data_IF_705044796528
#
_entry.id   IF_705044796528
#
_cell.length_a   1.000
_cell.length_b   1.000
_cell.length_c   1.000
_cell.angle_alpha   90.00
_cell.angle_beta   90.00
_cell.angle_gamma   90.00
#
_symmetry.space_group_name_H-M   'P 1'
#
loop_
_entity.id
_entity.type
_entity.pdbx_description
1 polymer ?
#
# COMPACT_ATOMS: atom_id res chain seq x y z
N UNK A 1 0.97 -4.47 27.87
CA UNK A 1 2.03 -4.14 26.93
C UNK A 1 2.09 -5.27 25.76
N UNK A 2 2.26 -5.32 24.56
CA UNK A 2 2.40 -5.35 23.14
C UNK A 2 3.38 -6.44 23.11
N UNK A 3 3.60 -8.12 22.69
CA UNK A 3 4.18 -8.81 22.82
C UNK A 3 4.85 -8.46 21.26
N UNK A 4 6.22 -8.26 20.61
CA UNK A 4 6.49 -8.00 19.30
C UNK A 4 7.00 -9.10 18.80
N UNK A 5 6.35 -9.33 17.34
CA UNK A 5 6.96 -10.35 16.61
C UNK A 5 8.37 -10.61 16.02
N UNK A 6 9.54 -11.14 16.13
CA UNK A 6 10.74 -11.41 16.15
C UNK A 6 11.49 -10.38 14.69
N UNK A 7 10.37 -10.33 13.97
CA UNK A 7 10.90 -8.89 12.92
C UNK A 7 10.65 -7.64 13.18
N UNK A 8 9.61 -7.28 13.97
CA UNK A 8 9.51 -6.25 14.83
C UNK A 8 10.07 -6.02 16.05
N UNK A 9 10.79 -7.06 16.48
CA UNK A 9 11.96 -6.40 17.80
C UNK A 9 13.33 -6.56 17.13
N UNK A 10 13.65 -6.91 15.78
CA UNK A 10 14.54 -6.76 15.07
C UNK A 10 14.36 -5.33 14.28
N UNK A 11 13.64 -4.99 13.91
CA UNK A 11 13.47 -3.24 13.57
C UNK A 11 13.83 -2.37 14.72
N UNK A 12 13.05 -2.79 15.97
CA UNK A 12 13.61 -2.03 17.59
C UNK A 12 14.95 -1.80 17.25
N UNK A 13 15.64 -2.78 17.24
CA UNK A 13 16.76 -2.93 17.87
C UNK A 13 17.87 -2.13 16.49
N UNK A 14 17.64 -2.54 15.40
CA UNK A 14 18.50 -1.68 13.99
C UNK A 14 18.10 -0.05 14.33
N UNK A 15 16.47 0.12 14.61
CA UNK A 15 16.63 1.75 15.10
C UNK A 15 17.30 2.19 16.16
N UNK A 16 17.61 1.73 17.27
CA UNK A 16 18.14 1.91 18.41
C UNK A 16 19.47 1.89 18.32
N UNK A 17 20.40 0.81 17.49
CA UNK A 17 21.99 0.57 16.88
C UNK A 17 22.43 2.38 15.97
N UNK A 18 21.15 2.55 14.84
CA UNK A 18 21.41 3.45 14.37
C UNK A 18 21.91 5.38 15.24
N UNK A 19 20.65 4.92 16.01
CA UNK A 19 20.35 6.02 16.49
C UNK A 19 21.47 6.28 17.60
N UNK A 20 22.27 5.35 18.16
CA UNK A 20 23.14 5.11 18.77
C UNK A 20 24.81 5.36 17.95
N UNK A 21 25.08 4.92 16.85
CA UNK A 21 25.63 5.90 15.85
C UNK A 21 25.55 7.00 15.43
N UNK A 22 24.90 7.46 16.16
CA UNK A 22 24.52 9.34 15.90
C UNK A 22 24.23 9.79 14.58
N UNK A 23 23.07 8.61 14.04
CA UNK A 23 22.55 9.26 12.68
C UNK A 23 21.24 9.87 13.42
N UNK A 24 21.30 11.50 12.50
CA UNK A 24 20.07 12.44 13.07
C UNK A 24 19.41 12.18 12.42
N UNK A 25 18.46 11.10 11.63
CA UNK A 25 17.45 10.85 11.17
C UNK A 25 17.80 9.24 10.39
N UNK A 26 16.74 8.28 11.11
CA UNK A 26 16.96 7.34 10.25
C UNK A 26 15.01 7.09 10.49
N UNK A 27 14.90 6.63 8.40
CA UNK A 27 13.86 6.27 8.31
C UNK A 27 13.56 4.62 8.27
N UNK A 28 12.08 4.09 8.74
CA UNK A 28 11.94 2.91 8.77
C UNK A 28 10.93 2.61 7.58
N UNK A 29 10.80 1.37 6.63
CA UNK A 29 10.36 1.38 5.70
C UNK A 29 9.44 0.07 5.95
N UNK A 30 8.34 0.12 6.04
CA UNK A 30 7.78 -1.25 6.38
C UNK A 30 6.56 -1.32 6.04
N UNK A 31 5.75 -2.15 5.16
CA UNK A 31 4.63 -2.34 4.64
C UNK A 31 3.61 -2.06 5.28
N UNK A 32 2.33 -1.47 4.47
CA UNK A 32 1.19 -1.42 5.71
C UNK A 32 0.51 -2.01 6.19
N UNK A 33 -0.09 -2.36 7.37
CA UNK A 33 0.06 -3.70 8.51
C UNK A 33 0.66 -4.59 8.94
N UNK A 34 1.55 -4.09 8.64
CA UNK A 34 2.96 -4.81 9.42
C UNK A 34 3.08 -4.86 10.80
N UNK A 35 2.11 -3.63 11.03
CA UNK A 35 2.23 -3.26 12.73
C UNK A 35 3.35 -2.35 13.01
N UNK A 36 3.60 -1.66 12.11
CA UNK A 36 4.31 -0.38 12.31
C UNK A 36 4.07 0.61 13.80
N UNK A 37 2.37 1.06 13.94
CA UNK A 37 2.21 1.27 15.42
C UNK A 37 3.01 0.55 16.57
N UNK A 38 2.99 -0.64 16.63
CA UNK A 38 3.31 -0.77 17.75
C UNK A 38 4.90 -0.88 18.18
N UNK A 39 5.98 -1.18 16.85
CA UNK A 39 7.16 -0.88 16.36
C UNK A 39 7.32 0.31 17.09
N UNK A 40 6.98 1.29 16.53
CA UNK A 40 6.74 3.00 17.25
C UNK A 40 6.31 2.92 18.69
N UNK A 41 5.50 2.33 19.58
CA UNK A 41 4.98 2.37 20.88
C UNK A 41 6.42 1.94 21.63
N UNK A 42 7.04 0.68 20.94
CA UNK A 42 7.71 -0.32 21.83
C UNK A 42 8.71 0.96 21.82
N UNK A 43 9.49 1.53 20.56
CA UNK A 43 11.15 2.73 20.71
C UNK A 43 10.25 3.96 21.51
N UNK A 44 8.96 4.38 21.97
CA UNK A 44 9.03 5.44 22.80
C UNK A 44 8.75 5.27 23.94
N UNK A 45 8.05 3.52 24.42
CA UNK A 45 8.34 2.81 25.83
C UNK A 45 9.77 3.11 25.93
N UNK A 46 10.37 2.75 25.14
CA UNK A 46 12.37 2.01 25.33
C UNK A 46 12.54 3.56 25.49
N UNK A 47 12.55 4.66 25.12
CA UNK A 47 13.13 6.24 25.27
C UNK A 47 12.11 6.48 26.50
N UNK A 48 11.46 6.63 27.08
CA UNK A 48 10.79 7.08 28.34
C UNK A 48 11.30 6.45 29.49
N UNK A 49 11.35 5.04 28.96
CA UNK A 49 11.67 4.93 30.00
C UNK A 49 13.42 4.92 30.68
N UNK A 50 13.79 5.48 29.82
CA UNK A 50 15.75 6.22 30.19
C UNK A 50 15.08 7.97 30.57
N UNK A 51 13.68 8.12 30.81
CA UNK A 51 13.53 9.54 31.11
C UNK A 51 13.69 10.54 29.94
N UNK A 52 13.70 10.16 28.33
CA UNK A 52 13.94 10.52 27.25
C UNK A 52 12.51 11.20 26.73
N UNK A 53 12.46 12.62 26.63
CA UNK A 53 11.20 12.92 26.28
C UNK A 53 10.87 12.75 24.38
N UNK A 54 10.11 11.91 23.94
CA UNK A 54 9.70 11.87 22.84
C UNK A 54 8.27 12.66 22.30
N UNK A 55 8.66 13.39 20.95
CA UNK A 55 7.84 13.89 20.38
C UNK A 55 7.28 13.32 19.40
N UNK A 56 5.87 12.86 19.25
CA UNK A 56 5.34 12.07 18.03
C UNK A 56 4.24 13.29 17.09
N UNK A 57 4.79 13.41 16.30
CA UNK A 57 4.28 13.94 14.78
C UNK A 57 3.04 13.24 13.97
N UNK A 58 1.75 13.74 13.88
CA UNK A 58 0.84 12.64 12.99
C UNK A 58 0.49 14.25 12.02
N UNK A 59 -0.53 14.04 11.41
CA UNK A 59 -0.83 15.09 10.18
C UNK A 59 -2.09 14.80 10.11
N UNK A 60 -2.98 13.92 10.84
CA UNK A 60 -4.49 13.80 11.47
C UNK A 60 -4.74 13.84 12.31
N UNK A 61 -6.13 14.71 13.48
CA UNK A 61 -6.59 14.40 14.41
C UNK A 61 -6.99 13.37 14.64
N UNK A 62 -7.67 12.37 14.07
CA UNK A 62 -8.23 11.23 14.15
C UNK A 62 -6.92 9.72 14.45
N UNK A 63 -5.83 10.44 14.16
CA UNK A 63 -4.73 9.24 14.44
C UNK A 63 -4.27 9.68 15.90
N UNK A 64 -4.48 10.61 16.57
CA UNK A 64 -3.67 10.93 18.06
C UNK A 64 -4.42 10.46 18.84
N UNK A 65 -5.42 9.91 18.91
CA UNK A 65 -6.25 8.87 19.57
C UNK A 65 -5.84 7.55 19.81
N UNK A 66 -6.05 7.45 18.45
CA UNK A 66 -5.29 5.86 18.07
C UNK A 66 -4.02 5.25 18.97
N UNK A 67 -2.79 6.59 18.46
CA UNK A 67 -1.66 6.33 18.89
C UNK A 67 -1.21 6.41 20.31
N UNK A 68 -2.20 7.37 20.83
CA UNK A 68 -2.05 7.52 22.49
C UNK A 68 -2.33 5.92 23.17
N UNK A 69 -4.00 5.92 22.34
CA UNK A 69 -4.32 4.21 23.00
C UNK A 69 -3.09 2.58 22.75
N UNK A 70 -2.63 3.47 21.84
CA UNK A 70 -1.62 2.46 21.66
C UNK A 70 -0.45 2.42 22.41
N UNK A 71 0.20 3.57 22.77
CA UNK A 71 0.97 4.09 23.51
C UNK A 71 1.14 3.77 25.10
N UNK A 72 -0.86 3.81 25.60
CA UNK A 72 -0.86 3.65 27.18
C UNK A 72 -0.74 2.17 27.31
N UNK A 73 -1.86 1.36 25.88
CA UNK A 73 -1.28 -0.03 26.08
C UNK A 73 -0.18 -0.67 25.98
N UNK A 74 0.89 -0.08 25.49
CA UNK A 74 2.16 -0.75 25.53
C UNK A 74 3.01 -0.01 26.82
N UNK A 75 2.38 0.64 27.83
CA UNK A 75 3.15 1.12 29.22
C UNK A 75 4.08 2.44 28.36
N UNK A 76 3.53 3.35 27.62
CA UNK A 76 5.19 4.75 27.38
C UNK A 76 4.52 5.59 28.47
N UNK A 77 5.01 6.23 29.33
CA UNK A 77 5.36 7.23 30.12
C UNK A 77 4.82 8.15 29.07
N UNK A 78 3.31 8.66 29.56
CA UNK A 78 2.74 9.54 28.43
C UNK A 78 3.11 11.12 29.29
N UNK A 79 3.58 10.91 30.18
CA UNK A 79 4.06 12.56 30.56
C UNK A 79 5.33 12.74 30.49
N UNK A 80 5.91 12.08 29.41
CA UNK A 80 7.05 12.39 28.79
C UNK A 80 7.00 12.55 27.25
N UNK A 81 5.62 12.19 26.72
CA UNK A 81 5.51 12.31 25.47
C UNK A 81 4.31 13.52 25.04
N UNK A 82 4.73 14.15 23.87
CA UNK A 82 3.92 14.98 23.08
C UNK A 82 3.42 14.63 22.23
N UNK A 83 2.15 14.06 21.89
CA UNK A 83 1.32 13.81 20.99
C UNK A 83 0.33 14.66 19.68
N UNK A 84 0.68 15.29 18.93
CA UNK A 84 0.04 16.52 18.84
C UNK A 84 -0.15 16.27 16.68
N UNK A 85 -0.65 16.63 16.00
CA UNK A 85 -0.49 17.30 14.67
C UNK A 85 0.50 17.73 14.17
N UNK A 86 1.20 18.20 13.25
CA UNK A 86 2.19 18.88 12.85
C UNK A 86 2.13 20.82 12.68
N UNK A 87 0.75 20.55 12.48
CA UNK A 87 0.36 22.00 12.24
C UNK A 87 0.42 22.48 14.01
N UNK A 88 -0.04 21.86 14.89
CA UNK A 88 -0.27 22.47 16.38
C UNK A 88 1.27 22.10 16.95
N UNK A 89 1.89 21.28 16.46
CA UNK A 89 3.27 21.36 16.66
C UNK A 89 4.02 22.50 16.14
N UNK A 90 4.04 23.04 15.34
CA UNK A 90 4.68 23.60 14.26
C UNK A 90 4.19 25.55 14.91
N UNK A 91 3.58 25.52 15.40
CA UNK A 91 2.70 26.97 16.58
C UNK A 91 3.26 26.98 17.12
N UNK A 92 3.78 25.89 18.21
CA UNK A 92 3.84 25.86 19.21
C UNK A 92 5.62 25.83 19.56
N UNK A 93 6.50 25.86 18.42
CA UNK A 93 7.52 25.73 18.93
C UNK A 93 7.88 26.76 20.30
N UNK A 94 8.94 26.59 20.53
CA UNK A 94 9.30 27.53 21.58
C UNK A 94 8.52 27.19 23.07
N UNK A 95 7.03 26.76 22.72
CA UNK A 95 6.27 26.58 24.21
C UNK A 95 6.05 25.06 24.62
N UNK A 96 7.00 24.34 23.69
CA UNK A 96 6.86 22.62 24.01
C UNK A 96 8.29 22.48 24.57
N UNK A 97 7.53 21.34 25.39
CA UNK A 97 8.98 20.56 25.91
C UNK A 97 9.92 20.18 25.05
N UNK A 98 11.30 20.54 24.95
CA UNK A 98 12.74 19.85 24.04
C UNK A 98 12.13 18.72 24.08
N UNK A 99 11.98 17.73 22.99
CA UNK A 99 12.03 16.51 22.72
C UNK A 99 13.79 16.05 22.99
N UNK A 100 14.17 14.45 23.20
CA UNK A 100 15.04 13.82 23.39
C UNK A 100 14.79 13.03 21.45
N UNK A 101 13.65 12.72 21.33
CA UNK A 101 12.99 12.15 20.14
C UNK A 101 12.46 12.47 19.50
N UNK A 102 12.50 12.72 18.24
CA UNK A 102 11.02 12.84 17.24
C UNK A 102 10.54 11.65 16.59
N UNK A 103 9.59 11.10 16.64
CA UNK A 103 8.68 10.53 16.07
C UNK A 103 7.83 11.22 14.71
N UNK A 104 8.09 10.60 13.59
CA UNK A 104 7.36 10.95 12.70
C UNK A 104 6.36 9.27 11.43
N UNK A 105 5.25 9.49 11.87
CA UNK A 105 4.50 8.43 11.45
C UNK A 105 3.89 9.31 9.41
N UNK A 106 4.07 8.27 8.45
CA UNK A 106 3.51 8.47 7.21
C UNK A 106 4.54 9.87 6.92
N UNK A 107 5.53 9.48 6.83
CA UNK A 107 6.49 10.19 6.62
C UNK A 107 6.82 10.56 5.34
N UNK A 108 5.96 10.06 4.04
CA UNK A 108 5.90 10.87 2.54
C UNK A 108 5.24 12.21 2.81
N UNK A 109 4.70 12.62 3.87
CA UNK A 109 4.42 13.99 4.31
C UNK A 109 5.48 14.97 4.72
N UNK A 110 6.98 14.04 5.43
CA UNK A 110 7.31 15.18 5.96
C UNK A 110 8.51 16.25 5.26
N UNK A 111 8.59 16.30 4.12
CA UNK A 111 9.22 17.30 3.16
C UNK A 111 7.85 18.47 2.93
N UNK A 112 6.81 18.49 3.82
CA UNK A 112 5.57 19.70 3.81
C UNK A 112 6.49 21.06 4.67
N UNK A 113 6.27 22.01 4.13
CA UNK A 113 6.81 23.39 5.32
C UNK A 113 6.73 23.28 6.70
N UNK A 114 5.41 22.47 7.08
CA UNK A 114 5.42 22.49 8.34
C UNK A 114 6.54 21.09 9.22
N UNK A 115 6.59 20.36 8.35
CA UNK A 115 7.42 19.58 9.01
C UNK A 115 8.71 20.18 8.83
N UNK A 116 9.30 20.36 7.89
CA UNK A 116 10.65 21.16 7.81
C UNK A 116 10.67 22.29 8.81
N UNK A 117 9.83 23.12 8.93
CA UNK A 117 9.74 24.20 10.70
C UNK A 117 10.48 23.32 11.73
N UNK A 118 9.39 22.02 11.78
CA UNK A 118 9.83 21.23 13.36
C UNK A 118 10.86 20.58 13.23
N UNK A 119 12.11 20.46 12.31
CA UNK A 119 13.20 19.73 12.49
C UNK A 119 14.23 20.29 11.91
N UNK A 120 14.30 21.70 11.21
CA UNK A 120 15.00 22.94 11.11
C UNK A 120 14.80 23.66 12.88
N UNK A 121 13.94 23.44 13.78
CA UNK A 121 13.77 24.17 15.25
C UNK A 121 14.51 23.17 16.08
N UNK A 122 14.34 22.20 15.88
CA UNK A 122 14.98 20.83 16.52
C UNK A 122 16.03 20.09 15.93
N UNK A 123 17.24 20.81 15.21
CA UNK A 123 18.03 20.27 14.42
C UNK A 123 19.29 19.35 14.75
N UNK A 124 18.59 19.39 15.92
CA UNK A 124 19.89 18.79 16.71
C UNK A 124 19.23 17.60 18.10
N UNK A 125 18.33 16.98 17.41
CA UNK A 125 17.43 16.40 18.11
C UNK A 125 17.11 15.01 16.70
N UNK A 126 17.63 13.64 17.65
CA UNK A 126 17.31 12.38 16.11
C UNK A 126 15.74 12.58 15.71
N UNK A 127 16.02 12.23 14.95
CA UNK A 127 14.25 12.03 14.42
C UNK A 127 13.97 10.45 13.66
N UNK A 128 12.88 9.54 13.91
CA UNK A 128 12.75 8.62 13.21
C UNK A 128 11.06 8.65 12.20
N UNK A 129 11.31 8.08 11.42
CA UNK A 129 10.64 8.09 10.05
C UNK A 129 9.85 6.87 10.17
N UNK A 130 8.65 6.42 9.63
CA UNK A 130 8.04 5.42 9.54
C UNK A 130 6.92 5.71 8.41
N UNK A 131 7.41 5.15 7.34
CA UNK A 131 6.20 4.87 5.93
C UNK A 131 6.64 3.44 5.12
N UNK A 132 4.98 3.26 4.55
CA UNK A 132 5.25 1.62 3.51
C UNK A 132 6.18 1.90 2.82
N UNK A 133 6.48 3.27 2.27
CA UNK A 133 6.86 3.93 0.59
C UNK A 133 7.74 5.15 1.05
N UNK A 134 8.94 4.73 0.63
CA UNK A 134 10.18 6.11 1.29
C UNK A 134 10.07 6.90 -0.35
N UNK A 135 9.52 7.04 -1.01
CA UNK A 135 9.11 7.76 -2.51
C UNK A 135 7.74 8.65 -2.50
N UNK A 136 7.85 10.06 -2.77
CA UNK A 136 6.74 11.08 -3.30
C UNK A 136 6.39 10.68 -4.68
N UNK A 137 5.30 11.20 -4.63
CA UNK A 137 4.67 10.79 -6.27
C UNK A 137 5.52 11.38 -7.11
N UNK A 138 6.58 12.44 -7.13
CA UNK A 138 7.20 13.09 -8.01
C UNK A 138 8.81 12.32 -8.26
N UNK A 139 8.53 10.85 -7.42
CA UNK A 139 9.43 10.22 -7.13
C UNK A 139 11.44 10.55 -6.50
N UNK A 140 10.94 12.02 -5.78
CA UNK A 140 11.96 12.27 -4.51
C UNK A 140 11.77 11.62 -3.68
N UNK A 141 12.99 11.38 -3.14
CA UNK A 141 13.30 10.42 -1.60
C UNK A 141 13.49 11.34 -0.84
N UNK A 142 14.07 11.24 0.55
CA UNK A 142 14.51 12.00 1.66
C UNK A 142 15.29 11.91 2.22
N UNK A 143 16.47 11.86 1.42
CA UNK A 143 17.76 11.84 1.85
C UNK A 143 18.34 13.18 2.38
N UNK A 144 17.41 14.62 2.48
CA UNK A 144 17.63 15.66 2.60
C UNK A 144 17.04 15.61 4.34
N UNK A 145 16.43 14.65 4.73
CA UNK A 145 15.29 14.93 5.99
C UNK A 145 15.82 13.60 6.92
N UNK A 146 17.00 11.91 6.19
CA UNK A 146 17.21 11.29 6.79
C UNK A 146 18.40 10.43 6.11
N UNK A 147 19.05 10.30 6.93
CA UNK A 147 20.81 9.90 6.80
C UNK A 147 20.73 8.53 6.43
N UNK A 148 19.65 7.50 7.32
CA UNK A 148 20.18 6.15 7.03
C UNK A 148 18.38 5.53 6.89
N UNK A 149 18.15 4.50 6.49
CA UNK A 149 17.19 3.43 5.90
C UNK A 149 17.39 2.68 6.66
N UNK A 150 16.13 1.78 7.15
CA UNK A 150 16.33 0.50 7.42
C UNK A 150 14.88 0.25 6.71
N UNK A 151 15.19 -0.87 6.46
CA UNK A 151 14.18 -1.76 5.47
C UNK A 151 13.51 -3.13 6.17
N UNK A 152 12.17 -3.28 6.80
CA UNK A 152 11.42 -4.10 7.16
C UNK A 152 11.06 -5.36 6.28
N UNK A 153 10.68 -6.48 6.68
CA UNK A 153 10.03 -7.71 5.90
C UNK A 153 9.41 -7.22 4.02
N UNK A 154 9.54 -8.06 3.70
CA UNK A 154 9.15 -7.46 2.24
C UNK A 154 7.39 -7.87 2.57
N UNK A 155 6.64 -7.39 1.80
CA UNK A 155 5.52 -8.02 1.80
C UNK A 155 5.08 -9.71 1.01
N UNK A 156 5.66 -10.37 0.89
CA UNK A 156 5.69 -11.20 0.16
C UNK A 156 6.04 -12.47 1.13
N UNK A 157 7.34 -12.21 2.06
CA UNK A 157 7.39 -12.78 3.34
C UNK A 157 6.43 -12.51 4.58
N UNK A 158 5.93 -11.53 4.86
CA UNK A 158 4.77 -11.34 6.05
C UNK A 158 3.32 -12.17 5.46
N UNK A 159 3.06 -12.52 3.91
CA UNK A 159 2.04 -13.35 3.73
C UNK A 159 2.70 -14.95 4.32
N UNK A 160 3.79 -15.16 4.04
CA UNK A 160 4.30 -16.74 4.05
C UNK A 160 4.49 -16.91 5.39
N UNK A 161 4.38 -16.08 6.18
CA UNK A 161 4.81 -16.14 7.65
C UNK A 161 3.59 -15.77 8.61
N UNK A 162 2.34 -15.28 7.61
CA UNK A 162 1.28 -14.86 7.86
C UNK A 162 0.67 -14.07 9.32
N UNK A 163 1.41 -13.36 8.65
CA UNK A 163 1.48 -11.45 9.26
C UNK A 163 0.78 -10.62 8.76
N UNK A 164 0.46 -10.89 7.37
CA UNK A 164 -0.32 -10.52 6.10
C UNK A 164 -1.40 -11.62 5.59
N UNK A 165 -2.49 -11.47 5.65
CA UNK A 165 -3.36 -12.22 4.43
C UNK A 165 -2.90 -12.20 3.19
N UNK A 166 -3.23 -13.81 2.62
CA UNK A 166 -2.88 -13.84 1.26
C UNK A 166 -4.01 -13.13 0.42
N UNK A 167 -3.98 -13.13 -0.75
CA UNK A 167 -4.84 -12.43 -1.33
C UNK A 167 -5.01 -12.94 -2.51
N UNK A 168 -6.33 -12.39 -3.29
CA UNK A 168 -6.69 -12.58 -4.56
C UNK A 168 -6.88 -11.41 -5.21
N UNK A 169 -6.42 -11.10 -6.53
CA UNK A 169 -6.45 -10.21 -7.26
C UNK A 169 -7.46 -9.95 -8.33
N UNK A 170 -8.61 -9.35 -8.58
CA UNK A 170 -9.34 -8.90 -9.64
C UNK A 170 -9.10 -7.89 -10.26
N UNK A 171 -9.16 -8.08 -11.94
CA UNK A 171 -9.31 -6.57 -12.63
C UNK A 171 -9.46 -7.03 -13.80
N UNK A 172 -11.47 -5.58 -13.20
CA UNK A 172 -11.95 -5.87 -14.73
C UNK A 172 -11.91 -4.10 -15.28
N UNK A 173 -11.09 -4.24 -16.43
CA UNK A 173 -10.62 -3.04 -17.10
C UNK A 173 -12.18 -1.91 -17.36
N UNK A 174 -12.74 -0.73 -16.25
CA UNK A 174 -13.72 -0.07 -16.92
C UNK A 174 -13.20 1.06 -16.93
N UNK A 175 -11.88 1.46 -17.38
CA UNK A 175 -11.20 2.73 -17.88
C UNK A 175 -10.65 2.78 -19.34
N UNK A 176 -10.44 4.05 -19.57
CA UNK A 176 -10.06 3.94 -20.97
C UNK A 176 -8.87 5.15 -21.01
N UNK A 177 -7.79 4.02 -20.53
CA UNK A 177 -6.18 4.83 -20.19
C UNK A 177 -5.43 5.74 -20.79
N UNK A 178 -6.12 5.82 -22.75
CA UNK A 178 -6.20 7.32 -23.57
C UNK A 178 -6.23 8.45 -23.05
N UNK A 179 -7.58 8.32 -22.38
CA UNK A 179 -8.27 9.93 -21.85
C UNK A 179 -7.47 10.27 -20.57
N UNK A 180 -6.60 9.74 -19.74
CA UNK A 180 -6.37 10.27 -18.36
C UNK A 180 -5.30 11.43 -18.90
N UNK A 181 -5.37 12.23 -18.20
CA UNK A 181 -4.61 13.44 -18.13
C UNK A 181 -4.14 13.96 -16.56
N UNK A 182 -2.71 14.00 -16.73
CA UNK A 182 -1.82 14.44 -15.44
C UNK A 182 -1.86 15.79 -15.26
N UNK A 183 -2.61 15.94 -13.89
CA UNK A 183 -2.50 17.30 -13.29
C UNK A 183 -0.90 17.74 -12.67
N UNK A 184 -0.63 19.30 -12.54
CA UNK A 184 0.52 20.04 -11.77
C UNK A 184 0.90 19.08 -11.14
N UNK A 185 -0.10 18.29 -9.99
CA UNK A 185 0.55 17.75 -8.67
C UNK A 185 0.98 16.29 -9.22
N UNK A 186 0.98 15.82 -10.38
CA UNK A 186 1.26 14.50 -10.84
C UNK A 186 0.24 12.90 -10.69
N UNK A 187 -0.55 13.38 -10.02
CA UNK A 187 -1.50 12.14 -10.26
C UNK A 187 -2.69 12.69 -11.12
N UNK A 188 -3.60 11.93 -11.94
CA UNK A 188 -4.76 12.18 -12.80
C UNK A 188 -5.65 13.10 -12.35
N UNK A 189 -5.96 14.29 -13.45
CA UNK A 189 -7.48 14.96 -13.29
C UNK A 189 -8.72 14.76 -12.93
N UNK A 190 -9.42 15.01 -12.01
CA UNK A 190 -11.09 14.50 -11.72
C UNK A 190 -11.81 14.29 -13.12
N UNK A 191 -11.76 15.10 -14.08
CA UNK A 191 -12.33 15.52 -15.05
C UNK A 191 -12.02 14.51 -16.19
N UNK A 192 -10.36 14.10 -16.47
CA UNK A 192 -9.71 13.23 -16.88
C UNK A 192 -10.54 11.62 -16.76
N UNK A 193 -9.98 11.42 -15.35
CA UNK A 193 -11.06 10.36 -14.54
C UNK A 193 -12.81 10.17 -15.47
N UNK A 194 -13.03 10.98 -15.37
CA UNK A 194 -14.55 11.38 -15.53
C UNK A 194 -14.68 10.55 -17.22
N UNK A 195 -14.05 11.58 -17.70
CA UNK A 195 -13.79 11.13 -19.50
C UNK A 195 -13.36 9.92 -19.81
N UNK A 196 -12.54 9.08 -18.86
CA UNK A 196 -12.31 8.08 -19.17
C UNK A 196 -12.65 6.56 -18.76
N UNK A 197 -13.61 7.19 -17.48
CA UNK A 197 -14.57 5.95 -17.18
C UNK A 197 -15.82 6.19 -18.03
N UNK A 198 -15.87 7.46 -18.30
CA UNK A 198 -17.43 7.10 -19.37
C UNK A 198 -18.47 7.03 -18.75
N UNK A 199 -19.80 6.68 -19.42
CA UNK A 199 -21.08 6.15 -18.44
C UNK A 199 -20.56 4.91 -18.21
N UNK A 200 -20.20 4.96 -17.04
CA UNK A 200 -19.70 3.38 -16.16
C UNK A 200 -21.34 2.80 -15.53
N UNK A 201 -21.14 1.57 -16.12
CA UNK A 201 -22.24 0.75 -15.38
C UNK A 201 -22.32 0.35 -13.87
N UNK A 202 -22.79 0.86 -13.31
CA UNK A 202 -22.50 0.60 -11.86
C UNK A 202 -22.74 -0.77 -11.45
N UNK A 203 -23.88 -1.41 -12.23
CA UNK A 203 -24.23 -2.83 -11.77
C UNK A 203 -23.22 -3.69 -11.79
N UNK A 204 -21.95 -3.60 -12.93
CA UNK A 204 -21.01 -4.01 -13.20
C UNK A 204 -20.23 -4.10 -12.14
N UNK A 205 -20.04 -2.82 -10.78
CA UNK A 205 -19.21 -3.31 -9.59
C UNK A 205 -20.19 -4.16 -8.61
N UNK A 206 -21.26 -4.08 -8.72
CA UNK A 206 -21.75 -4.95 -7.89
C UNK A 206 -21.96 -6.35 -8.14
N UNK A 207 -22.05 -6.42 -9.74
CA UNK A 207 -22.03 -7.70 -10.40
C UNK A 207 -20.65 -8.32 -9.66
N UNK A 208 -19.87 -7.98 -10.06
CA UNK A 208 -18.31 -8.23 -9.80
C UNK A 208 -17.90 -8.65 -8.46
N UNK A 209 -18.33 -7.63 -7.65
CA UNK A 209 -18.48 -7.96 -6.17
C UNK A 209 -19.19 -9.32 -5.32
N UNK A 210 -20.53 -9.41 -5.68
CA UNK A 210 -21.36 -10.15 -5.99
C UNK A 210 -20.38 -11.39 -6.10
N UNK A 211 -19.99 -11.68 -7.07
CA UNK A 211 -18.75 -13.54 -7.85
C UNK A 211 -17.88 -13.26 -7.15
N UNK A 212 -17.29 -12.14 -6.65
CA UNK A 212 -15.65 -12.42 -6.11
C UNK A 212 -15.88 -12.23 -4.61
N UNK A 213 -16.61 -11.18 -3.88
CA UNK A 213 -16.47 -10.68 -2.85
C UNK A 213 -17.86 -11.58 -1.92
N UNK A 214 -18.82 -11.41 -2.33
CA UNK A 214 -19.97 -12.10 -1.58
C UNK A 214 -19.98 -11.77 -0.05
N UNK A 215 -20.64 -11.17 0.48
CA UNK A 215 -20.98 -11.17 1.97
C UNK A 215 -19.81 -10.29 2.92
N UNK A 216 -18.41 -10.16 1.71
CA UNK A 216 -17.09 -9.75 2.76
C UNK A 216 -17.37 -8.11 2.63
N UNK A 217 -16.42 -7.63 3.96
CA UNK A 217 -16.45 -6.14 4.71
C UNK A 217 -15.74 -5.76 3.37
N UNK A 218 -16.52 -4.41 2.67
CA UNK A 218 -15.72 -3.62 1.64
C UNK A 218 -15.54 -2.50 2.02
N UNK A 219 -13.78 -2.19 1.26
CA UNK A 219 -13.70 -0.88 0.90
C UNK A 219 -14.13 -0.39 -0.20
N UNK A 220 -14.28 0.99 -0.73
CA UNK A 220 -14.10 1.19 -2.19
C UNK A 220 -14.00 2.74 -2.37
N UNK A 221 -12.88 2.84 -3.09
CA UNK A 221 -12.16 4.08 -3.18
C UNK A 221 -12.66 4.59 -4.40
N UNK A 222 -13.25 5.49 -4.36
CA UNK A 222 -13.78 6.36 -5.70
C UNK A 222 -12.52 7.85 -5.96
N UNK A 223 -12.68 8.24 -7.27
CA UNK A 223 -12.28 9.18 -7.37
C UNK A 223 -12.83 10.91 -7.24
N UNK A 224 -13.96 10.98 -6.94
CA UNK A 224 -15.35 11.51 -6.57
C UNK A 224 -16.31 11.43 -5.88
N UNK A 225 -17.11 12.49 -4.89
CA UNK A 225 -17.94 12.24 -4.29
C UNK A 225 -19.18 11.92 -4.91
N UNK A 226 -19.70 12.54 -6.08
CA UNK A 226 -20.87 11.79 -6.44
C UNK A 226 -20.70 10.79 -7.19
N UNK A 227 -19.89 10.42 -7.94
CA UNK A 227 -19.52 8.93 -7.98
C UNK A 227 -19.74 7.94 -7.20
N UNK A 228 -18.74 8.33 -6.12
CA UNK A 228 -19.22 7.24 -4.50
C UNK A 228 -20.39 6.87 -4.00
N UNK A 229 -21.15 8.10 -4.26
CA UNK A 229 -22.68 8.37 -3.76
C UNK A 229 -23.56 6.89 -4.81
N UNK A 230 -23.34 7.56 -5.96
CA UNK A 230 -23.84 6.68 -6.79
C UNK A 230 -23.63 4.96 -6.94
N UNK A 231 -21.97 4.86 -6.50
CA UNK A 231 -22.06 3.32 -6.50
C UNK A 231 -22.53 2.53 -4.92
N UNK A 232 -22.80 3.88 -4.07
CA UNK A 232 -23.44 2.86 -2.63
C UNK A 232 -25.07 3.09 -3.09
N UNK A 233 -25.34 3.83 -4.23
CA UNK A 233 -26.72 3.82 -4.27
C UNK A 233 -27.16 2.26 -5.25
N UNK A 234 -26.44 1.98 -5.73
CA UNK A 234 -26.21 0.80 -6.62
C UNK A 234 -26.28 -0.65 -5.82
N UNK A 235 -25.36 -0.82 -5.09
CA UNK A 235 -25.21 -1.23 -4.24
C UNK A 235 -26.74 -1.55 -2.89
N UNK A 236 -27.15 -0.66 -2.12
CA UNK A 236 -28.32 -0.55 -1.87
C UNK A 236 -29.56 -0.91 -2.68
N UNK A 237 -29.78 -1.12 -3.79
CA UNK A 237 -30.66 -1.05 -4.89
C UNK A 237 -30.63 -2.29 -4.95
N UNK A 238 -29.25 -3.03 -5.00
CA UNK A 238 -28.84 -4.81 -4.57
C UNK A 238 -29.24 -5.15 -3.76
N UNK A 239 -29.75 -4.85 -2.67
CA UNK A 239 -29.89 -5.19 -0.88
C UNK A 239 -28.87 -5.47 -0.18
N UNK A 240 -28.02 -4.74 0.02
CA UNK A 240 -26.57 -4.53 0.25
C UNK A 240 -26.32 -3.28 1.08
N UNK A 241 -26.14 -3.24 2.52
CA UNK A 241 -25.94 -2.14 3.12
C UNK A 241 -24.81 -1.53 2.82
N UNK A 242 -25.16 -0.25 2.32
CA UNK A 242 -23.64 0.39 2.05
C UNK A 242 -23.82 2.28 2.27
N UNK A 243 -22.75 2.64 2.50
CA UNK A 243 -22.65 3.67 3.17
C UNK A 243 -21.42 4.88 2.67
N UNK A 244 -22.07 6.12 1.83
CA UNK A 244 -20.52 6.60 1.68
C UNK A 244 -19.89 7.66 2.34
N UNK A 245 -18.51 7.85 2.37
CA UNK A 245 -17.99 8.91 3.66
C UNK A 245 -16.79 9.61 2.54
N UNK A 246 -17.10 10.88 3.31
CA UNK A 246 -15.95 11.49 2.86
C UNK A 246 -15.71 12.70 3.78
N UNK A 247 -14.70 14.01 3.44
CA UNK A 247 -14.36 15.20 4.42
C UNK A 247 -14.98 15.74 4.54
N UNK A 248 -16.19 16.01 4.27
CA UNK A 248 -17.87 16.69 4.42
C UNK A 248 -18.72 16.36 4.89
N UNK A 249 -18.34 15.01 5.05
CA UNK A 249 -19.30 14.17 6.01
C UNK A 249 -19.53 14.65 7.22
N UNK A 250 -20.05 15.37 7.87
CA UNK A 250 -20.45 15.35 9.61
C UNK A 250 -19.98 14.75 10.39
N UNK A 251 -19.03 15.12 11.40
CA UNK A 251 -18.60 14.50 12.40
C UNK A 251 -19.48 13.28 13.22
N UNK A 252 -20.38 13.61 13.47
CA UNK A 252 -21.36 12.49 14.67
C UNK A 252 -21.71 11.56 13.53
N UNK A 253 -22.37 11.88 12.52
CA UNK A 253 -22.65 11.25 11.18
C UNK A 253 -21.36 9.96 10.38
N UNK A 254 -20.16 10.48 10.49
CA UNK A 254 -18.96 10.04 10.04
C UNK A 254 -18.71 8.71 11.61
N UNK A 255 -18.61 9.31 12.05
CA UNK A 255 -18.58 8.27 13.82
C UNK A 255 -19.39 7.44 13.60
N UNK A 256 -20.67 7.86 12.85
CA UNK A 256 -21.91 6.30 12.78
C UNK A 256 -21.47 5.30 12.12
N UNK A 257 -21.54 5.91 11.10
CA UNK A 257 -21.22 5.17 9.71
C UNK A 257 -19.44 4.35 10.02
N UNK A 258 -18.47 4.92 10.25
CA UNK A 258 -17.20 4.00 11.22
C UNK A 258 -17.88 2.65 12.18
N UNK A 259 -18.46 3.05 12.92
CA UNK A 259 -19.30 2.16 14.16
C UNK A 259 -19.89 1.34 13.22
N UNK A 260 -20.95 1.40 12.49
CA UNK A 260 -21.58 0.47 12.13
C UNK A 260 -20.80 -0.36 10.77
N UNK A 261 -19.86 -0.04 10.06
CA UNK A 261 -18.96 -0.39 9.40
C UNK A 261 -18.22 -1.28 10.32
N UNK A 262 -17.65 -0.59 11.43
CA UNK A 262 -16.98 -1.85 12.27
C UNK A 262 -17.87 -2.92 12.96
N UNK A 263 -18.78 -2.66 13.61
CA UNK A 263 -19.71 -3.48 14.20
C UNK A 263 -20.32 -4.74 12.80
N UNK A 264 -19.87 -4.43 11.49
CA UNK A 264 -20.47 -5.01 10.19
C UNK A 264 -22.07 -5.09 9.65
N UNK A 265 -22.47 -3.81 10.08
CA UNK A 265 -23.82 -3.43 9.95
C UNK A 265 -23.97 -3.05 8.48
N UNK A 266 -22.82 -2.59 8.38
CA UNK A 266 -22.57 -1.64 6.98
C UNK A 266 -21.65 -2.97 6.08
N UNK A 267 -22.04 -3.54 5.16
CA UNK A 267 -20.88 -4.39 4.57
C UNK A 267 -20.04 -3.61 3.57
N UNK A 268 -20.54 -2.37 2.77
CA UNK A 268 -20.04 -1.43 1.72
C UNK A 268 -19.84 -0.38 2.51
N UNK A 269 -18.29 0.42 2.54
CA UNK A 269 -17.79 1.52 3.01
C UNK A 269 -17.30 2.19 1.47
N UNK A 270 -17.76 3.16 1.01
CA UNK A 270 -17.49 4.18 -0.03
C UNK A 270 -16.60 5.22 0.21
N UNK A 271 -15.59 5.82 -0.22
CA UNK A 271 -14.85 6.49 0.01
C UNK A 271 -14.49 7.54 -0.39
N UNK A 272 -13.91 8.67 -0.55
CA UNK A 272 -12.91 10.27 -1.65
C UNK A 272 -11.86 10.02 -0.68
N UNK A 273 -10.86 9.87 -0.84
CA UNK A 273 -9.54 10.26 0.26
C UNK A 273 -9.73 10.37 1.50
N UNK A 274 -10.54 9.59 2.20
CA UNK A 274 -10.89 9.81 3.76
C UNK A 274 -10.26 8.54 4.11
N UNK A 275 -10.08 7.27 3.55
CA UNK A 275 -10.12 6.42 4.54
C UNK A 275 -8.24 5.64 3.75
N UNK A 276 -7.84 6.51 3.15
CA UNK A 276 -6.33 6.16 2.94
C UNK A 276 -5.41 6.36 4.29
N UNK A 277 -5.64 6.38 5.42
CA UNK A 277 -4.17 6.39 6.56
C UNK A 277 -5.39 7.03 7.73
N UNK A 278 -4.68 5.42 8.70
CA UNK A 278 -5.32 5.61 10.00
C UNK A 278 -6.36 4.89 10.55
N UNK A 279 -7.01 4.76 9.60
CA UNK A 279 -8.77 3.84 10.15
C UNK A 279 -8.40 2.32 9.85
N UNK A 280 -8.97 1.60 11.09
CA UNK A 280 -8.40 0.09 11.67
C UNK A 280 -9.69 -0.63 11.72
N UNK A 281 -9.77 -1.51 10.36
CA UNK A 281 -10.72 -2.28 10.45
C UNK A 281 -10.17 -3.67 10.05
N UNK A 282 -9.53 -4.44 10.86
CA UNK A 282 -9.04 -5.58 10.72
C UNK A 282 -9.68 -6.57 9.82
N UNK A 283 -10.74 -6.80 10.34
CA UNK A 283 -12.10 -7.90 9.62
C UNK A 283 -12.32 -6.92 8.03
N UNK A 284 -11.89 -6.34 7.25
CA UNK A 284 -12.14 -5.87 6.39
C UNK A 284 -11.69 -6.40 5.34
N UNK A 285 -11.92 -7.41 4.35
CA UNK A 285 -12.02 -8.70 3.35
C UNK A 285 -11.55 -8.32 1.76
N UNK A 286 -12.15 -6.92 1.61
CA UNK A 286 -12.39 -6.82 -0.22
C UNK A 286 -11.64 -5.46 0.11
N UNK A 287 -10.97 -4.86 -1.16
CA UNK A 287 -11.04 -3.47 -1.65
C UNK A 287 -11.40 -3.38 -3.04
N UNK A 288 -12.29 -2.56 -2.93
CA UNK A 288 -12.48 -2.01 -4.85
C UNK A 288 -11.80 -0.77 -5.00
N UNK A 289 -11.11 -1.03 -6.09
CA UNK A 289 -10.47 0.64 -6.78
C UNK A 289 -11.07 1.12 -8.16
N UNK A 290 -11.85 2.40 -7.65
CA UNK A 290 -12.52 3.01 -8.56
C UNK A 290 -11.69 4.24 -9.43
N UNK A 291 -10.77 4.60 -8.26
CA UNK A 291 -9.92 5.60 -9.07
C UNK A 291 -8.62 5.41 -9.35
N UNK A 292 -8.28 5.64 -10.88
CA UNK A 292 -6.92 5.29 -11.27
C UNK A 292 -6.13 6.47 -10.64
N UNK A 293 -5.10 6.09 -10.33
CA UNK A 293 -3.61 6.78 -10.01
C UNK A 293 -2.35 6.45 -10.64
N UNK A 294 -1.43 7.98 -10.09
CA UNK A 294 0.07 7.68 -10.81
C UNK A 294 0.63 7.49 -9.12
N UNK A 295 0.12 7.65 -7.91
CA UNK A 295 0.44 7.17 -6.84
C UNK A 295 1.12 5.80 -6.46
N UNK A 296 2.17 5.57 -6.61
CA UNK A 296 1.81 4.26 -5.93
C UNK A 296 1.96 4.16 -4.24
N UNK A 297 2.43 5.25 -3.58
CA UNK A 297 1.77 5.28 -1.96
C UNK A 297 0.20 5.03 -2.04
N UNK A 298 -0.53 5.72 -2.84
CA UNK A 298 -1.58 5.49 -2.93
C UNK A 298 -2.32 3.78 -3.39
N UNK A 299 -1.17 3.56 -4.27
CA UNK A 299 -2.37 2.39 -4.72
C UNK A 299 -1.83 1.55 -3.33
N UNK A 300 -0.98 1.13 -2.76
CA UNK A 300 -0.17 0.21 -1.67
C UNK A 300 -1.07 0.63 -0.43
N UNK A 301 -1.70 2.12 -0.30
CA UNK A 301 -2.29 1.94 0.94
C UNK A 301 -4.01 1.55 0.65
N UNK A 302 -3.98 1.46 -0.30
CA UNK A 302 -5.60 1.17 -1.13
C UNK A 302 -5.68 -0.50 -1.05
N UNK A 303 -4.81 -0.79 -1.63
CA UNK A 303 -4.91 -2.48 -1.82
C UNK A 303 -4.35 -3.26 -0.72
N UNK A 304 -3.47 -2.58 0.07
CA UNK A 304 -3.32 -3.19 0.83
C UNK A 304 -4.09 -3.25 2.26
N UNK A 305 -5.37 -2.51 2.86
CA UNK A 305 -6.21 -2.39 3.34
C UNK A 305 -6.95 -3.54 4.05
N UNK A 306 -7.28 -4.24 3.13
CA UNK A 306 -7.75 -5.79 3.26
C UNK A 306 -7.22 -6.86 3.91
N UNK A 307 -5.78 -6.58 3.62
CA UNK A 307 -4.61 -7.52 3.74
C UNK A 307 -4.02 -7.83 5.10
N UNK A 308 -4.74 -7.15 6.36
CA UNK A 308 -4.48 -7.67 7.75
C UNK A 308 -5.02 -8.88 8.02
N UNK A 309 -3.91 -9.54 8.15
CA UNK A 309 -3.79 -11.07 9.00
C UNK A 309 -5.22 -10.97 9.70
N UNK A 310 -5.80 -12.22 9.39
CA UNK A 310 -6.77 -12.87 10.34
C UNK A 310 -6.88 -14.47 10.35
N UNK A 311 -7.04 -15.34 11.32
CA UNK A 311 -7.05 -16.84 10.87
C UNK A 311 -7.82 -17.16 9.35
N UNK A 312 -7.90 -17.76 8.88
CA UNK A 312 -8.20 -18.03 7.76
C UNK A 312 -8.98 -17.41 6.51
N UNK A 313 -8.56 -15.86 7.09
CA UNK A 313 -8.91 -14.76 5.70
C UNK A 313 -8.01 -15.21 4.49
N UNK A 314 -8.79 -14.95 3.76
CA UNK A 314 -8.01 -14.29 2.23
C UNK A 314 -8.48 -13.20 1.47
N UNK A 315 -7.92 -12.23 1.34
CA UNK A 315 -8.41 -10.82 0.95
C UNK A 315 -8.44 -10.95 -0.64
N UNK A 316 -9.37 -9.86 -0.93
CA UNK A 316 -9.81 -9.68 -2.61
C UNK A 316 -9.54 -8.42 -3.02
N UNK A 317 -8.71 -8.31 -3.66
CA UNK A 317 -8.63 -6.64 -4.21
C UNK A 317 -9.45 -6.90 -5.70
N UNK A 318 -10.22 -5.84 -6.09
CA UNK A 318 -11.05 -5.81 -7.24
C UNK A 318 -10.35 -4.54 -7.49
N UNK A 319 -9.91 -4.40 -9.18
CA UNK A 319 -9.09 -3.45 -9.44
C UNK A 319 -9.67 -2.86 -11.02
N UNK A 320 -10.89 -1.96 -10.88
CA UNK A 320 -11.71 -2.10 -12.24
C UNK A 320 -10.96 -0.79 -12.98
N UNK A 321 -9.69 -0.11 -12.60
CA UNK A 321 -9.20 1.17 -13.03
C UNK A 321 -7.17 0.41 -13.63
N UNK A 322 -7.30 -0.73 -13.40
CA UNK A 322 -6.18 -1.44 -13.45
C UNK A 322 -4.61 -0.67 -13.45
N UNK A 323 -4.81 -0.04 -12.32
CA UNK A 323 -3.75 0.47 -11.09
C UNK A 323 -2.27 -0.75 -11.46
N UNK A 324 -2.62 -2.39 -11.67
CA UNK A 324 -1.81 -3.06 -11.38
C UNK A 324 -0.61 -2.93 -12.43
N UNK A 325 -0.92 -2.38 -13.44
CA UNK A 325 -0.07 -1.95 -14.86
C UNK A 325 0.57 -1.31 -14.73
N UNK A 326 0.40 -0.22 -13.99
CA UNK A 326 1.77 1.03 -13.29
C UNK A 326 2.34 0.41 -12.73
N UNK A 327 1.59 -0.59 -11.60
CA UNK A 327 2.76 -0.66 -10.39
C UNK A 327 2.68 -1.66 -9.76
N UNK A 328 2.86 -2.69 -10.62
CA UNK A 328 2.84 -4.10 -10.58
C UNK A 328 1.78 -4.52 -8.92
N UNK A 329 1.89 -5.58 -8.54
CA UNK A 329 1.46 -6.45 -7.08
C UNK A 329 1.53 -5.58 -6.14
N UNK A 330 0.79 -5.47 -5.09
CA UNK A 330 1.30 -4.92 -4.08
C UNK A 330 2.18 -5.60 -3.15
N UNK A 331 2.94 -7.10 -3.28
CA UNK A 331 3.56 -7.74 -2.56
C UNK A 331 5.05 -7.44 -4.26
N UNK A 332 5.11 -7.15 -5.42
CA UNK A 332 6.30 -6.49 -5.83
C UNK A 332 7.06 -6.80 -5.54
N UNK A 333 8.75 -7.48 -5.22
CA UNK A 333 9.62 -6.42 -4.96
C UNK A 333 9.96 -5.05 -5.83
N UNK A 334 10.22 -3.92 -4.64
CA UNK A 334 10.98 -2.96 -4.47
C UNK A 334 12.30 -2.69 -4.01
N UNK A 335 12.90 -1.90 -4.93
CA UNK A 335 14.34 -1.65 -4.09
C UNK A 335 13.76 -0.18 -3.84
N UNK A 336 13.79 0.20 -2.46
CA UNK A 336 13.82 1.56 -2.00
C UNK A 336 15.43 2.04 -1.62
N UNK A 337 15.31 3.36 -1.56
CA UNK A 337 16.77 4.09 -1.39
C UNK A 337 16.03 5.65 -0.79
N UNK A 338 17.13 6.26 -0.40
CA UNK A 338 16.88 7.76 0.22
C UNK A 338 16.96 8.50 -0.92
N UNK A 339 17.72 8.52 -1.96
CA UNK A 339 17.66 9.34 -2.81
C UNK A 339 16.40 9.36 -3.81
N UNK A 340 15.59 8.61 -3.90
CA UNK A 340 14.67 8.56 -4.71
C UNK A 340 14.37 7.69 -6.02
N UNK A 341 13.38 7.81 -6.07
CA UNK A 341 13.54 7.31 -8.27
C UNK A 341 13.78 8.20 -8.75
N UNK A 342 14.84 8.24 -9.54
CA UNK A 342 14.92 8.66 -11.42
C UNK A 342 14.02 8.39 -12.04
N UNK A 343 13.25 9.02 -13.24
CA UNK A 343 12.12 8.44 -13.79
C UNK A 343 14.07 7.91 -14.97
N UNK A 344 14.00 6.38 -15.39
CA UNK A 344 14.73 5.73 -15.93
C UNK A 344 14.37 6.07 -17.42
N UNK A 345 15.40 6.81 -18.19
CA UNK A 345 14.56 6.49 -19.50
C UNK A 345 14.08 5.56 -20.20
N UNK A 346 12.80 5.72 -21.46
CA UNK A 346 12.09 4.22 -21.78
C UNK A 346 13.19 3.83 -21.90
N UNK A 347 12.94 2.57 -21.59
CA UNK A 347 14.36 1.05 -21.87
C UNK A 347 14.29 0.38 -20.89
N UNK A 348 14.21 0.15 -19.52
CA UNK A 348 13.98 -0.21 -18.44
C UNK A 348 12.66 -0.87 -18.39
N UNK A 349 13.01 -2.18 -18.10
CA UNK A 349 11.69 -3.26 -17.98
C UNK A 349 12.12 -2.97 -16.09
N UNK A 350 11.39 -2.54 -15.28
CA UNK A 350 10.96 -3.11 -14.34
C UNK A 350 10.85 -4.30 -13.90
N UNK A 351 11.62 -4.67 -12.87
CA UNK A 351 12.30 -6.37 -12.16
C UNK A 351 10.58 -6.66 -11.99
N UNK A 352 9.74 -6.07 -11.95
CA UNK A 352 8.13 -6.99 -11.23
C UNK A 352 8.51 -8.24 -12.66
N UNK A 353 7.65 -9.33 -12.17
CA UNK A 353 7.48 -10.34 -13.42
C UNK A 353 6.34 -9.98 -14.06
N UNK A 354 6.59 -10.10 -15.04
CA UNK A 354 5.50 -9.70 -16.13
C UNK A 354 4.34 -10.36 -16.04
N UNK A 355 2.76 -9.83 -15.96
CA UNK A 355 2.00 -10.58 -15.68
C UNK A 355 0.92 -9.81 -16.63
N UNK A 356 -0.16 -10.91 -16.91
CA UNK A 356 -1.29 -10.60 -17.81
C UNK A 356 -2.64 -11.04 -17.19
N UNK A 357 -3.57 -10.78 -18.05
CA UNK A 357 -5.10 -10.75 -17.63
C UNK A 357 -5.51 -12.32 -18.10
N UNK A 358 -5.99 -12.79 -17.64
CA UNK A 358 -6.85 -14.26 -18.03
C UNK A 358 -8.10 -13.56 -18.86
N UNK A 359 -8.51 -13.92 -20.01
CA UNK A 359 -9.74 -13.50 -20.84
C UNK A 359 -10.64 -13.98 -20.41
N UNK A 360 -10.74 -15.84 -19.72
CA UNK A 360 -11.90 -15.71 -19.22
C UNK A 360 -12.48 -15.35 -18.24
N UNK A 361 -11.86 -15.38 -16.95
CA UNK A 361 -12.12 -15.36 -15.35
C UNK A 361 -11.46 -13.68 -15.04
N UNK A 362 -10.65 -13.33 -15.61
CA UNK A 362 -9.98 -12.25 -16.07
C UNK A 362 -8.84 -12.35 -14.70
N UNK A 363 -8.29 -13.25 -14.20
CA UNK A 363 -7.31 -13.04 -13.32
C UNK A 363 -6.13 -12.87 -13.71
N UNK A 364 -5.48 -11.47 -12.67
CA UNK A 364 -4.16 -11.18 -13.86
C UNK A 364 -2.91 -12.69 -12.87
N UNK A 365 -2.32 -13.05 -14.05
CA UNK A 365 -1.63 -14.82 -13.75
C UNK A 365 -0.34 -13.93 -14.79
N UNK A 366 1.04 -14.67 -13.96
CA UNK A 366 2.28 -14.79 -14.51
C UNK A 366 2.07 -14.89 -16.34
N UNK A 367 2.78 -14.21 -16.42
CA UNK A 367 2.83 -14.08 -18.24
C UNK A 367 2.76 -15.34 -18.88
N UNK A 368 3.74 -16.32 -18.13
CA UNK A 368 4.06 -17.59 -18.33
C UNK A 368 2.34 -18.92 -18.39
N UNK A 369 2.26 -18.77 -18.04
CA UNK A 369 0.75 -19.22 -17.16
C UNK A 369 -0.40 -19.88 -19.06
N UNK A 370 0.22 -20.72 -19.31
CA UNK A 370 -0.82 -21.36 -20.41
C UNK A 370 -2.25 -21.25 -20.27
N UNK A 371 -2.48 -21.75 -18.42
CA UNK A 371 -3.80 -22.55 -18.43
C UNK A 371 -3.82 -21.61 -16.99
N UNK A 372 -4.66 -21.05 -17.10
CA UNK A 372 -5.29 -20.22 -15.62
C UNK A 372 -5.55 -21.17 -14.50
N UNK A 373 -4.32 -20.48 -13.57
CA UNK A 373 -4.59 -21.45 -12.37
C UNK A 373 -5.53 -21.33 -11.56
N UNK A 374 -7.09 -20.01 -11.71
CA UNK A 374 -7.99 -19.89 -11.21
C UNK A 374 -9.15 -20.46 -12.00
N UNK A 375 -9.43 -20.40 -12.82
CA UNK A 375 -10.28 -21.35 -13.78
C UNK A 375 -10.00 -22.28 -14.82
N UNK A 376 -9.18 -22.65 -14.57
CA UNK A 376 -8.59 -24.08 -15.35
C UNK A 376 -8.84 -24.11 -17.06
N UNK A 377 -9.07 -22.74 -17.56
CA UNK A 377 -9.12 -22.88 -19.37
C UNK A 377 -7.80 -22.38 -19.20
N UNK A 378 -7.21 -22.55 -20.55
CA UNK A 378 -6.51 -22.48 -21.37
C UNK A 378 -6.35 -20.42 -21.82
N UNK A 379 -5.25 -20.37 -21.84
CA UNK A 379 -5.06 -18.75 -22.30
C UNK A 379 -4.54 -18.56 -23.65
N UNK A 380 -5.25 -18.86 -23.91
CA UNK A 380 -4.41 -18.64 -25.76
C UNK A 380 -3.92 -17.29 -26.28
N UNK A 381 -3.29 -16.45 -26.92
CA UNK A 381 -2.88 -15.49 -27.56
C UNK A 381 -2.98 -15.65 -28.65
N UNK A 382 -2.96 -14.54 -29.61
CA UNK A 382 -3.06 -14.46 -30.93
C UNK A 382 -1.63 -13.86 -31.21
N UNK A 383 -0.43 -13.94 -31.77
CA UNK A 383 0.53 -13.47 -31.70
C UNK A 383 0.83 -12.22 -32.35
N UNK A 384 -0.10 -12.01 -32.51
CA UNK A 384 0.16 -9.95 -32.85
C UNK A 384 -0.98 -9.22 -31.75
N UNK A 385 0.10 -8.88 -30.34
CA UNK A 385 -0.30 -7.75 -30.08
C UNK A 385 -1.44 -7.52 -29.83
N UNK A 386 -1.99 -6.96 -27.92
CA UNK A 386 -3.25 -6.41 -27.58
C UNK A 386 -4.57 -5.95 -28.90
N UNK A 387 -4.78 -6.81 -29.35
CA UNK A 387 -6.15 -6.26 -29.90
C UNK A 387 -7.35 -5.61 -29.10
N UNK A 388 -7.24 -4.39 -29.28
CA UNK A 388 -8.19 -3.93 -28.78
C UNK A 388 -9.13 -4.08 -29.14
N UNK A 389 -10.54 -4.94 -28.87
CA UNK A 389 -11.50 -5.19 -29.08
C UNK A 389 -12.53 -4.18 -29.10
N UNK A 390 -12.57 -3.28 -30.18
CA UNK A 390 -13.64 -2.20 -29.59
C UNK A 390 -14.80 -2.37 -30.35
N UNK A 391 -15.48 -3.53 -30.29
CA UNK A 391 -16.93 -4.28 -30.58
C UNK A 391 -17.06 -4.29 -28.89
N UNK A 392 -16.50 -4.83 -28.06
CA UNK A 392 -17.41 -5.55 -26.93
C UNK A 392 -18.29 -4.92 -26.07
N UNK A 393 -19.22 -5.18 -26.64
CA UNK A 393 -20.31 -4.31 -25.97
C UNK A 393 -20.67 -5.49 -24.29
N UNK A 394 -21.06 -4.39 -23.09
CA UNK A 394 -20.77 -4.54 -21.93
C UNK A 394 -21.69 -5.63 -21.58
N UNK A 395 -22.05 -6.61 -22.41
CA UNK A 395 -22.78 -7.93 -21.91
C UNK A 395 -22.21 -9.08 -21.55
N UNK A 396 -20.95 -9.14 -21.73
CA UNK A 396 -19.74 -10.21 -21.88
C UNK A 396 -18.82 -9.52 -20.67
N UNK A 397 -18.91 -9.45 -19.86
CA UNK A 397 -17.54 -9.12 -18.47
C UNK A 397 -17.95 -10.67 -17.98
N UNK A 398 -16.40 -10.92 -18.19
CA UNK A 398 -15.87 -11.96 -17.68
C UNK A 398 -15.23 -11.53 -16.32
N UNK A 399 -14.81 -12.62 -15.92
CA UNK A 399 -14.02 -12.46 -14.37
C UNK A 399 -12.58 -12.67 -13.85
N UNK A 400 -11.60 -12.10 -12.78
CA UNK A 400 -9.93 -12.28 -13.10
C UNK A 400 -9.91 -12.68 -11.72
N UNK A 401 -8.86 -13.61 -11.64
CA UNK A 401 -8.20 -13.88 -10.59
C UNK A 401 -6.86 -13.96 -10.15
N UNK A 402 -5.95 -13.18 -9.27
CA UNK A 402 -4.31 -14.46 -8.98
C UNK A 402 -4.90 -15.20 -7.75
N UNK A 403 -4.11 -16.20 -7.97
CA UNK A 403 -3.76 -16.92 -6.88
C UNK A 403 -2.16 -16.88 -7.10
N UNK A 404 -2.24 -16.14 -6.07
CA UNK A 404 -0.37 -16.50 -5.51
C UNK A 404 -0.45 -17.34 -4.30
N UNK A 405 0.09 -18.44 -5.36
CA UNK A 405 0.73 -19.73 -4.76
C UNK A 405 2.30 -18.90 -4.52
N UNK A 406 2.56 -18.66 -2.90
CA UNK A 406 3.76 -18.63 -2.39
C UNK A 406 5.15 -19.12 -2.86
N UNK A 407 4.70 -20.54 -2.59
CA UNK A 407 5.75 -21.23 -2.51
C UNK A 407 6.22 -21.86 -4.29
N UNK A 408 4.82 -21.47 -4.87
CA UNK A 408 5.10 -21.92 -6.79
C UNK A 408 5.40 -20.63 -7.01
N UNK A 409 5.94 -19.19 -6.73
CA UNK A 409 5.89 -18.32 -7.30
C UNK A 409 7.02 -17.29 -6.59
N UNK A 410 7.71 -18.26 -5.49
CA UNK A 410 8.96 -17.24 -4.54
C UNK A 410 9.88 -16.96 -5.52
N UNK A 411 10.41 -17.82 -6.37
CA UNK A 411 11.33 -17.45 -7.60
C UNK A 411 11.25 -16.35 -8.67
N UNK A 412 9.76 -16.06 -9.22
CA UNK A 412 9.24 -15.94 -9.30
C UNK A 412 9.21 -13.78 -8.93
N UNK A 413 9.22 -14.32 -7.77
CA UNK A 413 9.39 -12.67 -6.96
C UNK A 413 10.89 -12.31 -6.27
N UNK A 414 11.65 -13.04 -5.96
CA UNK A 414 13.50 -12.47 -5.89
C UNK A 414 13.89 -11.86 -6.82
N UNK A 415 14.02 -11.02 -5.90
CA UNK A 415 15.39 -10.11 -7.08
C UNK A 415 16.54 -10.89 -7.22
N UNK A 416 16.91 -10.44 -8.57
CA UNK A 416 18.21 -11.01 -9.24
C UNK A 416 19.78 -10.57 -8.66
N UNK A 417 19.73 -9.87 -8.18
CA UNK A 417 20.40 -9.28 -6.90
C UNK A 417 20.66 -9.44 -5.39
N UNK A 418 19.52 -10.14 -5.28
CA UNK A 418 19.11 -10.53 -3.95
C UNK A 418 19.79 -12.26 -4.03
N UNK A 419 20.68 -13.23 -4.79
CA UNK A 419 21.10 -14.49 -4.84
C UNK A 419 22.24 -14.54 -4.68
N UNK A 420 22.59 -15.69 -4.08
CA UNK A 420 24.05 -15.79 -3.36
C UNK A 420 24.94 -17.16 -4.51
N UNK A 421 24.00 -17.79 -5.11
CA UNK A 421 24.32 -18.87 -5.77
C UNK A 421 23.22 -18.56 -7.46
N UNK A 422 24.55 -19.02 -8.47
CA UNK A 422 24.33 -18.76 -10.19
C UNK A 422 23.25 -19.68 -10.72
N UNK A 423 22.70 -20.84 -9.60
CA UNK A 423 21.48 -22.36 -9.75
C UNK A 423 20.13 -20.90 -9.64
N UNK A 424 20.26 -20.24 -8.18
CA UNK A 424 18.51 -19.43 -8.18
C UNK A 424 18.60 -18.31 -9.20
N UNK A 425 19.24 -18.06 -9.69
CA UNK A 425 19.63 -16.92 -11.19
C UNK A 425 18.63 -17.93 -12.19
N UNK A 426 18.87 -19.40 -12.11
CA UNK A 426 18.04 -20.42 -13.11
C UNK A 426 16.64 -20.71 -12.91
N UNK A 427 16.66 -20.72 -11.93
CA UNK A 427 15.07 -20.65 -10.95
C UNK A 427 14.59 -20.07 -11.23
N UNK A 428 14.75 -18.40 -10.89
CA UNK A 428 14.39 -16.93 -11.19
C UNK A 428 13.99 -17.06 -12.47
N UNK A 429 14.76 -17.15 -13.58
CA UNK A 429 14.57 -17.48 -15.36
C UNK A 429 13.57 -18.45 -15.39
N UNK A 430 13.61 -19.66 -14.75
CA UNK A 430 12.32 -20.76 -15.12
C UNK A 430 11.28 -19.95 -14.52
N UNK A 431 11.41 -19.57 -13.48
CA UNK A 431 9.88 -18.71 -12.95
C UNK A 431 9.51 -17.84 -13.38
N UNK A 432 9.98 -17.10 -14.41
CA UNK A 432 9.35 -16.01 -14.88
C UNK A 432 9.73 -16.24 -16.44
N UNK A 433 9.82 -17.57 -16.98
CA UNK A 433 9.88 -17.53 -18.04
C UNK A 433 11.04 -16.99 -19.36
N UNK A 434 11.82 -16.79 -18.57
CA UNK A 434 13.15 -16.38 -19.26
C UNK A 434 14.15 -17.35 -19.76
N UNK A 435 14.30 -16.92 -21.22
CA UNK A 435 15.75 -17.62 -21.61
C UNK A 435 16.39 -18.15 -20.66
N UNK A 436 17.40 -19.27 -20.45
CA UNK A 436 18.55 -19.95 -19.82
C UNK A 436 19.65 -18.80 -19.71
N UNK A 437 19.93 -18.58 -20.96
CA UNK A 437 20.70 -17.03 -20.95
C UNK A 437 20.31 -15.87 -20.25
N UNK A 438 19.19 -15.62 -20.04
CA UNK A 438 18.68 -14.78 -18.84
C UNK A 438 19.72 -14.74 -17.62
N UNK A 439 19.67 -16.14 -17.29
CA UNK A 439 20.42 -16.38 -16.05
C UNK A 439 21.59 -16.48 -15.74
N UNK A 440 22.47 -16.60 -17.33
CA UNK A 440 24.15 -16.48 -17.21
C UNK A 440 24.54 -14.86 -17.21
N UNK A 441 23.46 -14.18 -18.24
CA UNK A 441 24.11 -13.04 -18.08
C UNK A 441 24.03 -11.91 -16.70
N UNK A 442 22.91 -12.64 -16.43
CA UNK A 442 22.75 -11.69 -15.07
C UNK A 442 23.80 -12.67 -13.70
N UNK A 443 24.48 -13.66 -13.92
CA UNK A 443 25.48 -14.31 -12.82
C UNK A 443 26.79 -13.27 -13.45
N UNK A 444 27.02 -13.18 -14.83
CA UNK A 444 28.31 -12.38 -14.99
C UNK A 444 27.90 -10.78 -14.60
N UNK A 445 26.58 -10.16 -14.98
CA UNK A 445 26.63 -8.68 -14.24
C UNK A 445 26.73 -8.83 -12.75
N UNK A 446 26.55 -9.74 -12.16
CA UNK A 446 26.58 -10.01 -10.81
C UNK A 446 28.07 -10.31 -9.92
N UNK A 447 29.19 -10.64 -11.36
CA UNK A 447 30.25 -11.10 -10.90
C UNK A 447 30.49 -12.64 -10.41
N UNK A 448 29.44 -13.07 -10.49
CA UNK A 448 29.10 -14.61 -9.88
C UNK A 448 29.91 -15.89 -11.05
N UNK A 449 30.00 -15.36 -12.28
CA UNK A 449 30.92 -16.08 -13.00
C UNK A 449 31.76 -15.31 -13.56
N UNK A 450 33.46 -16.09 -13.90
CA UNK A 450 34.08 -15.47 -14.28
C UNK A 450 33.96 -15.26 -15.94
#
# INVERSE_FOLDING_TARGET
MYQLFPYQQNLVNQARLRLAKKSKGVLLVSPAGSGKSIVIAEIARLATLKGNRVMFTVHRQELINQITQTFQKNNVDMRLVTVMTVGKIANRLGKLPKPSLIITDETHHSKAKTYQKIYDYYFDVPRLGFTATPWRLNGQGFQDVYDSMIEGQPVSWLIANKYLAPYKYFSVKLVDNSKLKKSGSGDFTNKSIDDAIGKTVFGDVVKTWKNKANGQKTIIYAHDIEYSKRVVEAFKNAGINAAHCDSKTGKSERNKIMSDFKSGKLKILSNVDLISEGFDVPDCSCVIMLRPTESLVLFIQQAMRCMRYQPNKKATIIDHVVNYQRFGMPDTPRKWDLKGWKKKKKGHKNDAPPIKTCPHCWAVVPVQCKVCPECGKEIKYDADGIQEDKTAKIEKVGEFKIVTDYEKNKWARKNSEDVEKVEDLYKIAKARGYKPGWAYMNAKRLGMLK
#
